data_IF_716391277400
#
_entry.id   IF_716391277400
#
_cell.length_a   1.000
_cell.length_b   1.000
_cell.length_c   1.000
_cell.angle_alpha   90.00
_cell.angle_beta   90.00
_cell.angle_gamma   90.00
#
_symmetry.space_group_name_H-M   'P 1'
#
loop_
_entity.id
_entity.type
_entity.pdbx_description
1 polymer ?
#
# COMPACT_ATOMS: atom_id res chain seq x y z
N UNK A 1 -21.57 1.94 -39.02
CA UNK A 1 -20.31 1.88 -38.64
C UNK A 1 -19.65 3.04 -37.85
N UNK A 2 -19.67 3.41 -36.35
CA UNK A 2 -19.22 4.42 -35.90
C UNK A 2 -17.68 4.27 -35.28
N UNK A 3 -17.17 5.29 -35.78
CA UNK A 3 -16.01 5.52 -35.71
C UNK A 3 -15.84 6.17 -34.07
N UNK A 4 -14.91 5.40 -33.07
CA UNK A 4 -15.01 5.90 -31.96
C UNK A 4 -13.59 6.52 -32.22
N UNK A 5 -13.76 8.23 -31.97
CA UNK A 5 -12.68 9.35 -31.79
C UNK A 5 -11.62 8.85 -30.49
N UNK A 6 -10.24 8.84 -30.75
CA UNK A 6 -9.35 9.03 -30.26
C UNK A 6 -9.96 9.77 -28.73
N UNK A 7 -10.07 8.73 -27.41
CA UNK A 7 -10.58 9.86 -26.11
C UNK A 7 -9.01 10.57 -25.63
N UNK A 8 -8.85 11.98 -26.38
CA UNK A 8 -7.68 12.69 -25.45
C UNK A 8 -7.82 12.81 -23.38
N UNK A 9 -7.38 12.68 -22.61
CA UNK A 9 -7.13 12.77 -21.29
C UNK A 9 -7.89 14.00 -21.23
N UNK A 10 -9.24 14.05 -20.23
CA UNK A 10 -9.86 14.80 -19.11
C UNK A 10 -8.64 14.83 -18.19
N UNK A 11 -8.12 16.32 -18.31
CA UNK A 11 -7.64 16.90 -17.33
C UNK A 11 -8.45 18.06 -16.38
N UNK A 12 -7.85 18.03 -15.14
CA UNK A 12 -8.72 18.70 -13.94
C UNK A 12 -7.79 20.47 -14.13
N UNK A 13 -8.26 21.48 -14.58
CA UNK A 13 -7.83 22.88 -14.11
C UNK A 13 -8.15 23.42 -13.00
N UNK A 14 -7.45 23.47 -11.99
CA UNK A 14 -7.29 24.01 -10.41
C UNK A 14 -6.86 25.60 -10.84
N UNK A 15 -8.15 26.20 -10.71
CA UNK A 15 -8.65 27.90 -10.59
C UNK A 15 -8.60 28.23 -8.88
N UNK A 16 -7.69 28.33 -8.32
CA UNK A 16 -7.56 28.73 -6.50
C UNK A 16 -7.71 30.58 -7.12
N UNK A 17 -8.83 31.21 -7.02
CA UNK A 17 -8.95 32.27 -6.88
C UNK A 17 -8.66 32.71 -5.36
N UNK A 18 -7.71 32.93 -5.16
CA UNK A 18 -7.13 33.51 -3.84
C UNK A 18 -8.26 35.14 -3.83
N UNK A 19 -9.12 35.33 -3.17
CA UNK A 19 -9.39 36.31 -2.83
C UNK A 19 -9.38 36.87 -1.22
N UNK A 20 -9.01 37.42 -1.26
CA UNK A 20 -8.53 38.25 0.26
C UNK A 20 -9.61 38.32 1.19
N UNK A 21 -10.54 37.24 0.74
CA UNK A 21 -11.78 36.79 1.63
C UNK A 21 -11.31 36.79 3.40
N UNK A 22 -12.26 37.29 4.18
CA UNK A 22 -12.88 37.05 5.29
C UNK A 22 -13.86 36.49 5.43
N UNK A 23 -14.22 35.22 6.82
CA UNK A 23 -15.35 35.16 6.93
C UNK A 23 -15.92 36.34 7.93
N UNK A 24 -17.38 36.60 7.72
CA UNK A 24 -17.91 37.98 7.87
C UNK A 24 -17.85 37.83 9.71
N UNK A 25 -17.50 37.15 9.96
CA UNK A 25 -16.91 37.36 12.09
C UNK A 25 -15.29 37.68 12.10
N UNK A 26 -14.69 37.51 10.99
CA UNK A 26 -13.20 37.78 11.35
C UNK A 26 -12.99 38.92 11.37
N UNK A 27 -12.46 38.98 12.98
CA UNK A 27 -11.89 40.49 13.48
C UNK A 27 -10.60 40.54 13.59
N UNK A 28 -9.94 39.53 13.32
CA UNK A 28 -7.61 39.47 13.32
C UNK A 28 -7.44 40.14 11.86
N UNK A 29 -6.79 41.25 12.19
CA UNK A 29 -6.05 42.05 11.52
C UNK A 29 -5.08 41.51 11.03
N UNK A 30 -4.12 40.29 11.37
CA UNK A 30 -3.39 39.60 11.18
C UNK A 30 -3.62 38.88 9.83
N UNK A 31 -4.62 38.33 9.94
CA UNK A 31 -5.28 37.18 9.10
C UNK A 31 -5.07 37.42 7.67
N UNK A 32 -4.50 36.51 6.96
CA UNK A 32 -4.45 36.33 5.68
C UNK A 32 -5.04 36.28 4.52
N UNK A 33 -6.43 35.88 5.42
CA UNK A 33 -7.51 35.20 4.42
C UNK A 33 -8.06 34.07 5.44
N UNK A 34 -9.17 34.00 5.92
CA UNK A 34 -9.81 32.71 6.52
C UNK A 34 -10.88 32.70 5.92
N UNK A 35 -11.63 32.34 4.66
CA UNK A 35 -12.58 32.54 4.25
C UNK A 35 -12.41 31.29 3.46
N UNK A 36 -12.64 30.19 3.78
CA UNK A 36 -12.40 29.25 2.78
C UNK A 36 -13.13 28.55 1.31
N UNK A 37 -12.44 29.69 0.49
CA UNK A 37 -13.00 29.90 -0.73
C UNK A 37 -13.18 28.49 -1.44
N UNK A 38 -14.66 28.97 -2.50
CA UNK A 38 -14.78 27.65 -2.64
C UNK A 38 -13.60 27.11 -3.99
N UNK A 39 -13.66 25.75 -4.04
CA UNK A 39 -12.41 25.43 -5.12
C UNK A 39 -13.34 25.04 -6.20
N UNK A 40 -13.72 26.02 -6.93
CA UNK A 40 -14.06 25.68 -8.51
C UNK A 40 -13.30 24.41 -9.59
N UNK A 41 -13.63 23.58 -9.84
CA UNK A 41 -13.21 22.61 -10.79
C UNK A 41 -13.71 23.26 -12.04
N UNK A 42 -12.82 23.29 -12.89
CA UNK A 42 -12.95 23.18 -14.48
C UNK A 42 -12.66 22.00 -14.69
N UNK A 43 -13.14 21.24 -15.77
CA UNK A 43 -13.14 20.12 -16.55
C UNK A 43 -13.13 20.31 -18.12
N UNK A 44 -11.35 20.19 -18.69
CA UNK A 44 -11.43 20.69 -19.77
C UNK A 44 -11.21 19.51 -20.62
N UNK A 45 -11.97 19.18 -21.83
CA UNK A 45 -11.06 18.79 -23.11
C UNK A 45 -11.11 19.10 -24.10
N UNK A 46 -10.07 18.70 -24.91
CA UNK A 46 -9.35 19.00 -26.25
C UNK A 46 -10.35 19.06 -27.68
N UNK A 47 -11.16 19.68 -28.51
CA UNK A 47 -11.51 19.29 -29.38
C UNK A 47 -10.68 18.69 -30.74
N UNK A 48 -11.59 18.47 -31.58
CA UNK A 48 -11.25 17.79 -32.74
C UNK A 48 -9.68 18.72 -33.41
N UNK A 49 -9.64 20.22 -33.31
CA UNK A 49 -9.49 20.83 -33.45
C UNK A 49 -8.23 21.90 -32.29
N UNK A 50 -7.82 21.06 -31.58
CA UNK A 50 -6.88 21.46 -29.92
C UNK A 50 -7.58 22.72 -28.93
N UNK A 51 -8.80 23.11 -29.48
CA UNK A 51 -9.54 24.02 -28.53
C UNK A 51 -10.13 23.27 -27.17
N UNK A 52 -9.64 24.04 -26.08
CA UNK A 52 -10.16 23.47 -24.83
C UNK A 52 -11.74 24.22 -24.84
N UNK A 53 -12.61 22.53 -24.70
CA UNK A 53 -14.04 23.04 -24.19
C UNK A 53 -14.59 22.16 -22.97
N UNK A 54 -15.01 23.04 -22.54
CA UNK A 54 -15.98 22.82 -20.78
C UNK A 54 -16.68 21.36 -21.29
N UNK A 55 -16.26 19.99 -20.22
CA UNK A 55 -17.43 18.87 -20.58
C UNK A 55 -17.27 18.68 -19.28
N UNK A 56 -18.43 18.38 -18.84
CA UNK A 56 -18.96 17.69 -17.65
C UNK A 56 -18.45 16.07 -17.65
N UNK A 57 -17.51 15.71 -15.99
CA UNK A 57 -17.48 14.13 -16.06
C UNK A 57 -18.49 13.05 -15.72
N UNK A 58 -17.82 12.12 -16.08
CA UNK A 58 -18.75 11.13 -15.68
C UNK A 58 -18.70 10.56 -13.95
N UNK A 59 -19.57 10.15 -13.46
CA UNK A 59 -19.06 9.39 -12.27
C UNK A 59 -17.96 8.75 -11.74
N UNK A 60 -17.96 7.75 -13.24
CA UNK A 60 -16.83 6.76 -13.26
C UNK A 60 -15.29 7.87 -13.54
N UNK A 61 -15.22 8.80 -14.74
CA UNK A 61 -14.24 9.49 -14.84
C UNK A 61 -13.55 10.43 -13.63
N UNK A 62 -14.76 11.08 -12.30
CA UNK A 62 -14.78 11.76 -11.28
C UNK A 62 -13.86 10.46 -10.41
N UNK A 63 -14.35 9.63 -10.10
CA UNK A 63 -13.85 8.01 -9.45
C UNK A 63 -12.27 8.25 -10.10
N UNK A 64 -12.38 8.09 -10.96
CA UNK A 64 -10.65 7.65 -11.69
C UNK A 64 -9.94 8.77 -11.59
N UNK A 65 -10.50 10.19 -11.58
CA UNK A 65 -9.55 11.18 -11.16
C UNK A 65 -9.37 11.00 -9.65
N UNK A 66 -9.95 11.64 -8.85
CA UNK A 66 -10.10 11.02 -6.99
C UNK A 66 -9.21 10.41 -6.73
N UNK A 67 -9.01 9.10 -7.06
CA UNK A 67 -8.25 8.00 -7.33
C UNK A 67 -6.92 8.86 -7.60
N UNK A 68 -6.43 8.91 -8.87
CA UNK A 68 -5.36 9.27 -9.03
C UNK A 68 -4.78 10.52 -8.26
N UNK A 69 -5.35 11.55 -7.82
CA UNK A 69 -5.58 12.67 -7.46
C UNK A 69 -4.70 12.12 -5.56
N UNK A 70 -6.01 11.04 -5.33
CA UNK A 70 -5.52 10.59 -3.85
C UNK A 70 -3.86 9.84 -3.80
N UNK A 71 -3.28 8.98 -4.93
CA UNK A 71 -2.27 8.29 -5.07
C UNK A 71 -1.30 9.15 -5.23
N UNK A 72 -1.34 10.61 -5.89
CA UNK A 72 -0.36 10.96 -5.89
C UNK A 72 0.59 12.14 -5.03
N UNK A 73 -0.04 11.40 -3.95
CA UNK A 73 0.18 12.41 -2.29
C UNK A 73 1.38 11.64 -1.02
N UNK A 74 1.78 10.50 -1.70
CA UNK A 74 2.75 9.67 -0.66
C UNK A 74 3.06 10.08 0.02
N UNK A 75 3.83 11.27 -0.24
CA UNK A 75 4.86 12.21 0.49
C UNK A 75 4.47 13.62 1.57
N UNK A 76 3.40 13.75 1.52
CA UNK A 76 2.85 14.51 2.74
C UNK A 76 2.30 13.78 3.83
N UNK A 77 2.43 13.50 5.10
CA UNK A 77 1.87 12.30 5.80
C UNK A 77 0.93 14.29 6.66
N UNK A 78 1.10 14.98 6.57
CA UNK A 78 0.39 16.16 7.60
C UNK A 78 -0.40 17.54 6.51
N UNK A 79 -0.95 17.07 5.66
CA UNK A 79 -1.91 18.37 4.69
C UNK A 79 -3.34 17.70 4.92
N UNK A 80 -4.40 18.46 5.71
CA UNK A 80 -5.62 18.11 5.77
C UNK A 80 -6.25 19.17 4.96
N UNK A 81 -5.33 19.85 4.12
CA UNK A 81 -5.45 21.11 3.12
C UNK A 81 -5.00 20.07 1.50
N UNK A 82 -4.51 19.08 1.20
CA UNK A 82 -4.05 18.58 -0.31
C UNK A 82 -5.33 17.29 -0.14
N UNK A 83 -5.51 16.94 0.80
CA UNK A 83 -6.46 16.13 0.61
C UNK A 83 -8.15 16.16 0.42
N UNK A 84 -8.17 17.69 0.15
CA UNK A 84 -9.51 18.77 0.08
C UNK A 84 -9.75 18.45 -1.83
N UNK A 85 -8.88 18.01 -2.52
CA UNK A 85 -8.68 17.81 -4.19
C UNK A 85 -9.71 16.72 -4.21
N UNK A 86 -9.09 15.63 -3.55
CA UNK A 86 -9.52 14.25 -3.99
C UNK A 86 -10.60 14.61 -3.28
N UNK A 87 -11.00 14.52 -2.18
CA UNK A 87 -11.76 14.11 -1.38
C UNK A 87 -13.44 14.98 -2.13
N UNK A 88 -12.95 16.28 -2.73
CA UNK A 88 -14.07 17.24 -3.41
C UNK A 88 -14.44 16.48 -5.05
N UNK A 89 -13.74 15.21 -5.10
CA UNK A 89 -13.63 14.86 -6.57
C UNK A 89 -14.78 13.18 -6.34
N UNK A 90 -14.15 12.81 -4.91
CA UNK A 90 -14.86 11.78 -4.17
C UNK A 90 -16.58 12.43 -3.86
N UNK A 91 -16.70 13.72 -3.68
CA UNK A 91 -17.92 13.72 -3.21
C UNK A 91 -18.78 14.43 -4.64
N UNK A 92 -18.18 14.98 -5.75
CA UNK A 92 -18.82 15.06 -7.05
C UNK A 92 -19.32 13.16 -7.73
N UNK A 93 -18.08 12.59 -7.60
CA UNK A 93 -18.70 11.32 -8.04
C UNK A 93 -19.78 10.62 -7.14
N UNK A 94 -19.98 10.68 -5.86
CA UNK A 94 -21.29 10.67 -5.35
C UNK A 94 -22.49 10.74 -5.57
N UNK A 95 -22.21 12.37 -5.84
CA UNK A 95 -23.32 12.82 -5.93
C UNK A 95 -23.78 12.76 -7.52
N UNK A 96 -22.87 12.12 -8.31
CA UNK A 96 -23.15 11.89 -9.55
C UNK A 96 -23.85 10.24 -9.77
N UNK A 97 -23.42 9.23 -8.70
CA UNK A 97 -23.93 8.60 -8.79
C UNK A 97 -25.51 8.04 -8.03
N UNK A 98 -25.62 9.19 -7.08
CA UNK A 98 -26.91 8.99 -6.43
C UNK A 98 -27.60 9.88 -7.21
N UNK A 99 -27.78 11.12 -7.86
CA UNK A 99 -28.73 11.90 -9.10
C UNK A 99 -29.20 11.43 -10.28
N UNK A 100 -27.69 10.93 -10.67
CA UNK A 100 -27.69 10.66 -12.11
C UNK A 100 -27.74 9.21 -12.92
N UNK A 101 -26.72 8.51 -12.10
CA UNK A 101 -27.12 6.95 -12.26
C UNK A 101 -27.10 6.07 -10.93
N UNK A 102 -28.19 6.46 -10.57
CA UNK A 102 -28.94 5.41 -9.09
C UNK A 102 -29.19 4.14 -9.72
N UNK A 103 -29.21 3.66 -10.43
CA UNK A 103 -29.09 2.03 -11.03
C UNK A 103 -27.50 1.36 -10.84
N UNK A 104 -26.56 2.10 -10.58
CA UNK A 104 -24.73 1.91 -10.80
C UNK A 104 -24.55 1.78 -9.39
N UNK A 105 -25.56 0.97 -8.34
CA UNK A 105 -24.89 0.83 -6.86
C UNK A 105 -23.83 0.30 -7.06
N UNK A 106 -23.06 -0.94 -7.66
CA UNK A 106 -21.61 -0.93 -7.74
C UNK A 106 -20.72 0.00 -7.43
N UNK A 107 -20.76 1.09 -8.79
CA UNK A 107 -19.89 2.33 -8.90
C UNK A 107 -19.83 3.41 -7.86
N UNK A 108 -21.02 3.07 -7.18
CA UNK A 108 -21.71 3.91 -5.46
C UNK A 108 -20.72 3.23 -5.07
N UNK A 109 -21.11 2.03 -4.45
CA UNK A 109 -20.26 1.02 -3.68
C UNK A 109 -18.87 1.17 -3.39
N UNK A 110 -17.96 1.43 -4.80
CA UNK A 110 -16.75 1.41 -5.25
C UNK A 110 -16.31 2.52 -4.40
N UNK A 111 -17.30 4.25 -5.11
CA UNK A 111 -16.88 5.38 -5.07
C UNK A 111 -16.69 5.04 -3.04
N UNK A 112 -17.15 4.98 -2.15
CA UNK A 112 -17.48 4.85 -0.87
C UNK A 112 -16.07 4.27 -0.38
N UNK A 113 -16.37 2.99 -1.01
CA UNK A 113 -14.62 2.28 -0.14
C UNK A 113 -13.34 3.09 -0.76
N UNK A 114 -13.78 3.40 -1.86
CA UNK A 114 -11.92 4.26 -2.42
C UNK A 114 -11.89 5.46 -1.64
N UNK A 115 -13.07 6.71 -1.10
CA UNK A 115 -12.77 7.49 -0.53
C UNK A 115 -12.82 6.99 0.89
N UNK A 116 -13.18 5.89 1.65
CA UNK A 116 -12.28 5.77 2.80
C UNK A 116 -11.29 4.91 2.90
N UNK A 117 -10.43 4.91 1.70
CA UNK A 117 -9.44 4.02 1.92
C UNK A 117 -8.64 5.84 1.68
N UNK A 118 -8.76 6.49 1.08
CA UNK A 118 -8.28 7.63 0.64
C UNK A 118 -7.67 8.31 2.25
N UNK A 119 -9.45 8.76 2.71
CA UNK A 119 -9.31 9.55 3.83
C UNK A 119 -9.20 9.06 5.27
N UNK A 120 -8.95 7.40 5.55
CA UNK A 120 -8.75 6.42 6.59
C UNK A 120 -10.13 6.97 7.18
N UNK A 121 -11.18 6.33 6.44
CA UNK A 121 -12.82 6.67 7.17
C UNK A 121 -13.36 5.07 7.48
N UNK A 122 -13.68 4.44 8.28
CA UNK A 122 -13.78 3.19 8.30
C UNK A 122 -15.44 2.86 7.23
N UNK A 123 -16.22 3.84 7.91
CA UNK A 123 -17.55 3.89 8.21
C UNK A 123 -17.73 4.02 6.52
N UNK A 124 -16.91 4.95 5.82
CA UNK A 124 -17.26 4.52 4.30
C UNK A 124 -16.89 2.97 3.85
N UNK A 125 -16.01 2.98 3.89
CA UNK A 125 -15.48 1.49 3.87
C UNK A 125 -16.90 0.33 3.92
N UNK A 126 -17.13 0.54 4.95
CA UNK A 126 -18.52 -0.27 5.61
C UNK A 126 -19.91 -0.24 5.01
N UNK A 127 -19.76 0.97 4.84
CA UNK A 127 -21.12 1.57 3.85
C UNK A 127 -21.31 1.02 2.44
N UNK A 128 -19.86 0.90 1.76
CA UNK A 128 -19.73 0.27 0.60
C UNK A 128 -19.94 -1.18 0.23
N UNK A 129 -19.28 -1.40 1.41
CA UNK A 129 -18.79 -2.94 1.54
C UNK A 129 -20.23 -4.06 1.58
N UNK A 130 -21.45 -2.92 3.06
CA UNK A 130 -22.76 -3.46 2.79
C UNK A 130 -23.42 -3.32 1.74
N UNK A 131 -23.32 -2.80 0.63
CA UNK A 131 -24.04 -2.08 -0.82
C UNK A 131 -23.57 -3.25 -1.65
N UNK A 132 -22.47 -3.94 -1.67
CA UNK A 132 -21.76 -4.62 -2.25
C UNK A 132 -22.21 -5.87 -2.00
N UNK A 133 -22.26 -6.77 -0.58
CA UNK A 133 -22.74 -7.51 0.08
C UNK A 133 -24.61 -7.78 -0.57
N UNK A 134 -24.90 -6.83 -0.48
CA UNK A 134 -26.44 -6.78 -1.27
C UNK A 134 -26.25 -6.82 -2.80
N UNK A 135 -25.45 -6.17 -3.68
CA UNK A 135 -25.35 -6.61 -4.99
C UNK A 135 -24.90 -8.15 -5.35
N UNK A 136 -24.08 -8.43 -4.71
CA UNK A 136 -23.43 -9.94 -4.89
C UNK A 136 -25.15 -11.11 -4.77
N UNK A 137 -25.79 -10.86 -3.93
CA UNK A 137 -27.22 -11.23 -3.90
C UNK A 137 -27.78 -11.01 -4.89
N UNK A 138 -28.16 -10.56 -5.69
CA UNK A 138 -28.90 -10.29 -7.12
C UNK A 138 -28.10 -10.33 -7.86
N UNK A 139 -26.70 -10.21 -8.21
CA UNK A 139 -25.94 -10.62 -9.52
C UNK A 139 -24.67 -11.24 -9.09
N UNK A 140 -24.28 -12.77 -8.90
CA UNK A 140 -23.05 -13.58 -8.26
C UNK A 140 -22.29 -12.96 -9.36
N UNK A 141 -21.41 -12.31 -9.75
CA UNK A 141 -20.42 -12.09 -10.93
C UNK A 141 -19.12 -11.88 -10.15
N UNK A 142 -18.20 -12.14 -11.18
CA UNK A 142 -16.64 -12.14 -10.70
C UNK A 142 -16.38 -11.27 -10.19
N UNK A 143 -17.19 -9.74 -10.72
CA UNK A 143 -16.61 -8.57 -10.76
C UNK A 143 -16.87 -7.63 -9.52
N UNK A 144 -18.03 -8.68 -8.87
CA UNK A 144 -18.47 -8.07 -7.91
C UNK A 144 -18.04 -8.56 -6.63
N UNK A 145 -17.86 -10.02 -6.56
CA UNK A 145 -17.12 -10.70 -5.91
C UNK A 145 -15.81 -9.91 -5.48
N UNK A 146 -14.77 -9.36 -6.83
CA UNK A 146 -13.74 -8.67 -6.29
C UNK A 146 -13.78 -7.66 -5.52
N UNK A 147 -15.03 -7.09 -5.98
CA UNK A 147 -15.35 -5.38 -5.22
C UNK A 147 -15.10 -5.95 -3.51
N UNK A 148 -16.00 -6.56 -3.87
CA UNK A 148 -16.95 -7.08 -2.23
C UNK A 148 -15.55 -7.57 -1.68
N UNK A 149 -14.39 -8.20 -1.95
CA UNK A 149 -13.28 -8.91 -1.33
C UNK A 149 -12.24 -7.49 -1.09
N UNK A 150 -12.11 -6.96 -1.97
CA UNK A 150 -11.06 -5.76 -1.88
C UNK A 150 -11.54 -4.98 -0.54
N UNK A 151 -12.90 -4.41 -0.69
CA UNK A 151 -13.63 -3.51 0.48
C UNK A 151 -13.83 -4.28 1.71
N UNK A 152 -13.78 -5.55 2.18
CA UNK A 152 -13.37 -6.51 3.45
C UNK A 152 -12.34 -6.36 3.77
N UNK A 153 -11.31 -6.50 2.82
CA UNK A 153 -10.15 -6.63 3.31
C UNK A 153 -9.39 -5.17 3.49
N UNK A 154 -9.91 -4.06 2.99
CA UNK A 154 -9.71 -2.72 3.12
C UNK A 154 -9.70 -2.37 4.71
N UNK A 155 -11.58 -2.81 4.75
CA UNK A 155 -11.90 -2.74 6.40
C UNK A 155 -11.06 -3.26 7.43
N UNK A 156 -10.67 -4.38 6.96
CA UNK A 156 -9.76 -5.09 7.96
C UNK A 156 -8.39 -4.58 8.13
N UNK A 157 -7.73 -3.84 7.00
CA UNK A 157 -6.71 -3.38 6.94
C UNK A 157 -6.61 -2.07 8.06
N UNK A 158 -7.56 -1.41 7.54
CA UNK A 158 -7.65 0.27 8.06
C UNK A 158 -7.84 0.06 9.88
N UNK A 159 -9.09 -1.01 9.83
CA UNK A 159 -8.96 -1.54 11.74
C UNK A 159 -7.59 -1.78 12.52
N UNK A 160 -6.22 -2.72 11.28
CA UNK A 160 -5.41 -3.32 11.88
C UNK A 160 -4.36 -1.71 12.28
N UNK A 161 -4.51 -1.13 10.69
CA UNK A 161 -3.79 0.61 10.86
C UNK A 161 -4.06 0.94 12.50
N UNK A 162 -5.47 1.62 12.75
CA UNK A 162 -5.52 1.76 13.84
C UNK A 162 -5.31 1.35 15.12
N UNK A 163 -5.10 -0.16 15.27
CA UNK A 163 -4.92 -0.99 16.62
C UNK A 163 -3.43 -0.73 16.62
N UNK A 164 -2.42 -0.82 15.50
CA UNK A 164 -0.90 -0.67 15.83
C UNK A 164 -0.59 1.13 15.58
N UNK A 165 -1.42 1.72 15.46
CA UNK A 165 -1.03 3.38 15.72
C UNK A 165 -1.27 3.44 16.56
N UNK A 166 -2.60 2.79 17.66
CA UNK A 166 -3.06 2.80 18.83
C UNK A 166 -1.62 2.30 19.96
N UNK A 167 -1.53 0.85 19.15
CA UNK A 167 -0.40 0.22 20.00
C UNK A 167 0.89 1.10 20.33
N UNK A 168 1.71 1.52 18.84
CA UNK A 168 2.86 2.21 19.09
C UNK A 168 2.67 3.73 20.11
N UNK A 169 1.58 4.35 19.93
CA UNK A 169 1.39 5.35 20.65
C UNK A 169 1.73 4.97 22.65
N UNK A 170 1.16 3.68 22.74
CA UNK A 170 0.53 3.33 24.32
C UNK A 170 2.00 2.43 24.74
N UNK A 171 2.72 1.85 23.50
CA UNK A 171 4.39 1.34 23.87
C UNK A 171 4.73 2.78 23.96
N UNK A 172 4.94 3.54 23.57
CA UNK A 172 6.01 5.21 24.10
C UNK A 172 5.44 5.34 25.64
N UNK A 173 4.44 5.38 25.97
CA UNK A 173 3.90 5.38 27.47
C UNK A 173 4.67 4.57 28.29
N UNK A 174 4.81 3.53 28.15
CA UNK A 174 5.26 2.24 28.94
C UNK A 174 6.46 2.33 29.49
N UNK A 175 7.66 1.76 30.60
CA UNK A 175 8.54 2.04 30.67
C UNK A 175 8.85 0.81 30.15
N UNK A 176 9.82 0.77 29.32
CA UNK A 176 10.61 -0.20 28.55
C UNK A 176 10.90 -1.86 29.80
N UNK A 177 10.51 -1.25 31.08
CA UNK A 177 11.32 -2.55 32.20
C UNK A 177 9.90 -2.77 32.45
N UNK A 178 8.68 -2.59 32.61
CA UNK A 178 7.62 -2.58 32.55
C UNK A 178 6.78 -3.95 32.06
N UNK A 179 8.00 -5.27 32.29
CA UNK A 179 7.36 -6.61 31.24
C UNK A 179 5.62 -6.52 31.55
N UNK A 180 4.99 -6.50 32.64
CA UNK A 180 3.98 -6.33 32.89
C UNK A 180 2.81 -5.70 31.87
N UNK A 181 3.04 -4.77 32.44
CA UNK A 181 2.57 -3.06 30.87
C UNK A 181 2.88 -3.99 29.95
N UNK A 182 3.55 -4.08 29.28
CA UNK A 182 3.80 -4.60 27.89
C UNK A 182 3.42 -5.80 27.33
N UNK A 183 3.40 -6.72 28.41
CA UNK A 183 2.71 -7.77 27.95
C UNK A 183 0.99 -7.62 27.86
N UNK A 184 0.29 -6.60 28.44
CA UNK A 184 -0.82 -6.58 28.64
C UNK A 184 -1.50 -5.64 27.42
N UNK A 185 -0.30 -4.74 27.15
CA UNK A 185 -0.61 -4.28 25.70
C UNK A 185 -0.14 -5.42 24.62
N UNK A 186 0.58 -6.21 24.50
CA UNK A 186 0.57 -7.37 23.29
C UNK A 186 -0.28 -7.86 23.39
N UNK A 187 -0.68 -8.12 24.36
CA UNK A 187 -2.59 -9.01 24.62
C UNK A 187 -3.05 -8.35 23.47
N UNK A 188 -3.44 -6.72 23.08
CA UNK A 188 -4.42 -6.25 23.33
C UNK A 188 -3.96 -5.87 21.48
N UNK A 189 -2.69 -6.95 20.95
CA UNK A 189 -2.48 -6.68 19.67
C UNK A 189 -3.43 -8.01 18.71
N UNK A 190 -3.77 -8.81 19.51
CA UNK A 190 -4.05 -10.36 19.10
C UNK A 190 -5.28 -9.36 18.05
N UNK A 191 -5.44 -10.00 16.65
CA UNK A 191 -6.68 -10.31 15.76
C UNK A 191 -7.96 -10.52 16.07
N UNK A 192 -8.35 -8.92 15.89
CA UNK A 192 -10.10 -9.07 16.75
C UNK A 192 -10.90 -10.01 16.06
N UNK A 193 -12.62 -10.22 16.31
CA UNK A 193 -13.32 -11.50 15.58
C UNK A 193 -13.69 -10.75 14.46
N UNK A 194 -13.80 -9.01 14.02
CA UNK A 194 -14.25 -8.44 13.12
C UNK A 194 -13.47 -8.52 11.74
N UNK A 195 -11.63 -8.68 11.94
CA UNK A 195 -10.91 -8.48 11.33
C UNK A 195 -11.27 -9.93 10.69
N UNK A 196 -11.21 -11.33 11.46
CA UNK A 196 -11.26 -12.64 11.47
C UNK A 196 -12.71 -12.63 10.51
N UNK A 197 -13.53 -12.13 10.36
CA UNK A 197 -14.70 -12.19 9.82
C UNK A 197 -14.62 -11.75 8.52
N UNK A 198 -14.02 -10.60 8.88
CA UNK A 198 -13.63 -9.78 7.03
C UNK A 198 -12.58 -10.01 5.74
N UNK A 199 -11.37 -10.66 6.92
CA UNK A 199 -10.50 -11.14 5.58
C UNK A 199 -10.81 -12.39 5.33
N UNK A 200 -11.42 -13.64 6.57
CA UNK A 200 -11.82 -14.94 5.85
C UNK A 200 -12.90 -14.40 4.53
N UNK A 201 -14.05 -13.98 4.74
CA UNK A 201 -14.58 -13.26 3.46
C UNK A 201 -14.61 -13.01 2.09
N UNK A 202 -13.58 -12.25 2.37
CA UNK A 202 -12.21 -11.67 1.72
C UNK A 202 -11.56 -13.02 0.39
N UNK A 203 -11.07 -13.64 1.45
CA UNK A 203 -10.65 -14.90 1.30
C UNK A 203 -11.59 -16.17 0.62
N UNK A 204 -12.70 -15.69 1.06
CA UNK A 204 -13.92 -16.46 0.31
C UNK A 204 -14.21 -16.22 -1.22
N UNK A 205 -14.30 -15.09 -1.14
CA UNK A 205 -15.03 -14.10 -2.80
C UNK A 205 -13.86 -14.26 -3.59
N UNK A 206 -12.39 -14.12 -3.23
CA UNK A 206 -11.83 -14.26 -4.36
C UNK A 206 -11.43 -15.27 -4.29
N UNK A 207 -11.20 -16.45 -3.78
CA UNK A 207 -11.56 -17.60 -4.24
C UNK A 207 -12.18 -18.23 -5.18
N UNK A 208 -14.02 -17.85 -5.40
CA UNK A 208 -15.22 -17.93 -5.96
C UNK A 208 -14.72 -17.14 -6.86
N UNK A 209 -14.20 -15.84 -7.19
CA UNK A 209 -13.78 -15.26 -8.27
C UNK A 209 -13.05 -15.26 -8.97
N UNK A 210 -12.00 -15.99 -8.49
CA UNK A 210 -11.06 -16.73 -9.29
C UNK A 210 -11.20 -18.05 -9.92
N UNK A 211 -12.28 -18.61 -9.29
CA UNK A 211 -12.63 -20.17 -9.61
C UNK A 211 -13.56 -20.12 -11.26
N UNK A 212 -14.44 -18.50 -11.35
CA UNK A 212 -14.89 -18.50 -12.80
C UNK A 212 -14.07 -17.68 -13.70
N UNK A 213 -12.81 -16.92 -13.09
CA UNK A 213 -12.14 -16.05 -13.54
C UNK A 213 -11.87 -16.17 -15.08
N UNK A 214 -12.18 -15.96 -16.13
CA UNK A 214 -11.40 -15.67 -17.47
C UNK A 214 -10.33 -15.28 -18.24
N UNK A 215 -10.31 -14.67 -19.04
CA UNK A 215 -9.01 -14.07 -19.97
C UNK A 215 -9.41 -12.78 -19.92
N UNK A 216 -10.66 -11.99 -19.32
CA UNK A 216 -10.55 -10.27 -19.33
C UNK A 216 -9.73 -9.36 -18.87
N UNK A 217 -9.31 -8.98 -18.87
CA UNK A 217 -8.25 -7.77 -18.71
C UNK A 217 -8.26 -7.00 -17.69
N UNK A 218 -9.71 -6.67 -17.42
CA UNK A 218 -10.01 -5.55 -16.43
C UNK A 218 -10.44 -6.23 -15.05
N UNK A 219 -11.20 -7.58 -15.19
CA UNK A 219 -11.12 -8.48 -13.98
C UNK A 219 -9.59 -9.15 -13.51
N UNK A 220 -8.73 -9.20 -14.63
CA UNK A 220 -7.57 -9.77 -13.95
C UNK A 220 -6.40 -8.84 -13.21
N UNK A 221 -6.45 -7.41 -13.94
CA UNK A 221 -6.08 -6.07 -13.01
C UNK A 221 -7.22 -6.06 -11.68
N UNK A 222 -8.22 -6.24 -11.56
CA UNK A 222 -8.72 -5.98 -10.26
C UNK A 222 -8.94 -7.18 -9.66
N UNK A 223 -8.75 -8.45 -10.27
CA UNK A 223 -8.16 -9.42 -9.28
C UNK A 223 -6.64 -9.67 -8.65
N UNK A 224 -5.53 -9.03 -9.39
CA UNK A 224 -4.35 -8.50 -8.77
C UNK A 224 -4.60 -7.26 -7.77
N UNK A 225 -5.52 -6.44 -7.89
CA UNK A 225 -5.45 -5.62 -7.15
C UNK A 225 -5.73 -5.94 -5.67
N UNK A 226 -6.79 -6.66 -5.97
CA UNK A 226 -7.14 -7.51 -4.68
C UNK A 226 -6.35 -8.60 -3.76
N UNK A 227 -5.55 -9.02 -4.83
CA UNK A 227 -4.11 -9.86 -4.28
C UNK A 227 -3.07 -8.67 -3.61
N UNK A 228 -3.09 -7.59 -4.07
CA UNK A 228 -2.39 -6.63 -3.37
C UNK A 228 -2.81 -6.26 -2.00
N UNK A 229 -4.11 -5.94 -2.27
CA UNK A 229 -4.30 -5.16 -0.44
C UNK A 229 -4.26 -6.66 0.21
N UNK A 230 -5.40 -8.04 -0.05
CA UNK A 230 -4.75 -9.30 0.55
C UNK A 230 -3.23 -9.30 1.41
N UNK A 231 -2.05 -9.53 0.62
CA UNK A 231 -0.54 -9.14 1.02
C UNK A 231 -0.42 -8.25 1.66
N UNK A 232 -0.63 -6.82 1.66
CA UNK A 232 -0.88 -5.73 2.64
C UNK A 232 -1.28 -5.41 3.69
N UNK A 233 -3.17 -6.35 3.95
CA UNK A 233 -3.31 -6.54 5.27
C UNK A 233 -2.42 -7.69 5.52
N UNK A 234 -2.16 -9.13 5.33
CA UNK A 234 -1.32 -10.10 5.70
C UNK A 234 0.42 -9.70 6.44
N UNK A 235 0.57 -8.53 5.57
CA UNK A 235 1.72 -7.70 6.44
C UNK A 235 2.15 -7.11 7.43
N UNK A 236 0.64 -6.54 7.56
CA UNK A 236 0.54 -6.08 8.81
C UNK A 236 0.81 -7.23 10.31
N UNK A 237 0.52 -7.89 10.18
CA UNK A 237 0.22 -9.09 10.69
C UNK A 237 1.87 -10.01 11.50
N UNK A 238 2.56 -8.85 12.35
CA UNK A 238 3.87 -9.03 12.83
C UNK A 238 4.24 -10.62 13.77
N UNK A 239 3.14 -10.09 14.78
CA UNK A 239 3.81 -10.81 16.18
C UNK A 239 3.34 -12.20 16.64
N UNK A 240 4.15 -12.63 16.66
CA UNK A 240 4.32 -14.95 16.57
C UNK A 240 2.55 -15.03 16.90
N UNK A 241 2.05 -14.62 17.59
CA UNK A 241 0.82 -14.82 17.88
C UNK A 241 -0.33 -15.15 16.49
N UNK A 242 0.06 -13.98 15.64
CA UNK A 242 -0.71 -14.16 14.21
C UNK A 242 -0.25 -14.85 13.26
N UNK A 243 0.60 -16.00 13.54
CA UNK A 243 0.89 -16.69 12.59
C UNK A 243 0.54 -17.72 12.04
N UNK A 244 -0.68 -17.87 12.02
CA UNK A 244 -2.17 -18.58 11.83
C UNK A 244 -2.61 -17.49 10.87
N UNK A 245 -3.03 -16.56 11.04
CA UNK A 245 -3.87 -15.79 10.63
C UNK A 245 -3.16 -14.71 9.49
N UNK A 246 -1.96 -14.54 9.19
CA UNK A 246 -0.78 -14.11 8.64
C UNK A 246 -0.68 -15.37 7.50
N UNK A 247 -0.38 -16.74 7.89
CA UNK A 247 -0.15 -17.31 6.55
C UNK A 247 -1.83 -17.96 6.15
N UNK A 248 -2.97 -17.69 6.71
CA UNK A 248 -4.06 -18.56 6.02
C UNK A 248 -4.43 -17.22 4.76
N UNK A 249 -3.93 -15.68 5.37
CA UNK A 249 -4.02 -14.87 4.25
C UNK A 249 -3.13 -15.25 2.81
N UNK A 250 -1.54 -14.96 3.61
CA UNK A 250 -0.31 -14.96 2.32
C UNK A 250 -0.67 -16.27 1.53
N UNK A 251 -0.54 -17.38 2.43
CA UNK A 251 -0.59 -18.71 1.16
C UNK A 251 -1.66 -18.52 0.41
N UNK A 252 -3.23 -17.70 0.86
CA UNK A 252 -3.79 -17.78 -0.17
C UNK A 252 -3.61 -16.66 -1.25
N UNK A 253 -2.95 -15.78 -1.11
CA UNK A 253 -2.25 -15.12 -1.97
C UNK A 253 -1.51 -15.66 -3.11
N UNK A 254 -0.35 -16.43 -2.09
CA UNK A 254 0.57 -17.35 -3.09
C UNK A 254 -0.02 -18.52 -4.17
N UNK A 255 -0.65 -19.04 -3.80
CA UNK A 255 -2.08 -20.11 -4.28
C UNK A 255 -2.77 -19.13 -5.82
N UNK A 256 -2.91 -18.41 -5.37
CA UNK A 256 -3.89 -17.63 -6.18
C UNK A 256 -2.98 -16.83 -7.74
N UNK A 257 -1.89 -16.12 -6.74
CA UNK A 257 -1.00 -15.94 -8.25
C UNK A 257 -0.80 -16.64 -9.23
N UNK A 258 -0.52 -18.15 -8.80
CA UNK A 258 -0.10 -19.08 -9.65
C UNK A 258 -1.06 -19.22 -10.63
N UNK A 259 -2.54 -18.90 -10.02
CA UNK A 259 -3.76 -19.39 -11.01
C UNK A 259 -3.55 -18.23 -12.28
N UNK A 260 -3.17 -16.92 -12.00
CA UNK A 260 -3.17 -15.98 -13.08
C UNK A 260 -2.31 -16.46 -14.59
N UNK A 261 -2.81 -15.84 -15.17
CA UNK A 261 -2.12 -15.95 -16.53
C UNK A 261 -0.39 -15.55 -17.08
N UNK A 262 0.24 -16.36 -16.97
CA UNK A 262 1.61 -15.73 -17.39
C UNK A 262 2.35 -15.26 -16.05
N UNK A 263 1.78 -15.66 -15.24
CA UNK A 263 2.27 -15.37 -13.79
C UNK A 263 4.06 -15.55 -13.71
N UNK A 264 4.75 -16.42 -14.38
CA UNK A 264 6.03 -16.66 -14.39
C UNK A 264 6.66 -15.77 -15.15
N UNK A 265 5.92 -14.99 -15.66
CA UNK A 265 6.59 -13.65 -16.93
C UNK A 265 6.00 -12.42 -15.99
N UNK A 266 5.85 -11.92 -15.60
CA UNK A 266 5.08 -10.56 -15.02
C UNK A 266 6.00 -10.79 -13.79
N UNK A 267 6.39 -9.40 -14.09
CA UNK A 267 7.89 -9.18 -12.62
C UNK A 267 6.77 -8.71 -10.97
N UNK A 268 5.63 -7.82 -11.53
CA UNK A 268 4.54 -7.87 -10.03
C UNK A 268 4.29 -8.84 -9.62
N UNK A 269 4.03 -9.91 -10.59
CA UNK A 269 3.22 -10.80 -9.91
C UNK A 269 4.12 -11.83 -8.56
N UNK A 270 5.45 -11.52 -9.66
CA UNK A 270 6.64 -13.16 -8.72
C UNK A 270 7.49 -12.03 -7.36
N UNK A 271 6.97 -10.70 -7.63
CA UNK A 271 7.32 -9.82 -6.47
C UNK A 271 6.30 -9.82 -5.15
N UNK A 272 5.43 -9.86 -5.98
CA UNK A 272 4.22 -9.56 -4.78
C UNK A 272 4.11 -11.53 -3.74
N UNK A 273 4.53 -12.31 -4.98
CA UNK A 273 4.47 -13.94 -4.06
C UNK A 273 6.05 -13.55 -3.16
N UNK A 274 7.28 -13.29 -3.41
CA UNK A 274 8.29 -13.01 -3.02
C UNK A 274 8.27 -11.98 -1.64
N UNK A 275 7.33 -11.13 -1.44
CA UNK A 275 6.82 -10.40 -0.60
C UNK A 275 5.63 -11.30 0.22
N UNK A 276 5.16 -12.13 0.26
CA UNK A 276 4.77 -13.11 0.73
C UNK A 276 5.67 -14.15 1.67
N UNK A 277 6.12 -14.72 0.88
CA UNK A 277 7.60 -15.41 1.12
C UNK A 277 8.26 -14.87 2.81
N UNK A 278 8.71 -13.69 2.33
CA UNK A 278 9.36 -13.16 2.97
C UNK A 278 8.88 -12.21 3.96
N UNK A 279 7.90 -12.34 4.29
CA UNK A 279 7.10 -12.62 5.93
C UNK A 279 6.39 -13.77 6.64
N UNK A 280 6.47 -14.47 6.00
CA UNK A 280 6.41 -15.63 6.33
C UNK A 280 6.90 -16.57 6.90
N UNK A 281 8.56 -16.32 6.61
CA UNK A 281 9.84 -17.18 6.94
C UNK A 281 10.35 -16.76 8.49
N UNK A 282 9.58 -15.45 9.29
CA UNK A 282 9.83 -14.95 10.65
C UNK A 282 8.98 -16.29 11.31
N UNK A 283 7.95 -17.09 10.48
CA UNK A 283 7.07 -18.17 11.90
C UNK A 283 7.57 -19.16 11.43
N UNK A 284 8.64 -19.55 10.72
CA UNK A 284 9.21 -20.73 10.45
C UNK A 284 10.37 -21.09 11.68
N UNK A 285 9.70 -22.57 12.43
CA UNK A 285 11.00 -22.65 13.16
C UNK A 285 11.93 -23.88 12.69
N UNK A 286 11.59 -24.18 11.38
CA UNK A 286 12.34 -25.53 10.93
C UNK A 286 13.50 -24.77 9.78
N UNK A 287 14.75 -25.24 10.32
CA UNK A 287 15.85 -24.36 9.60
C UNK A 287 16.20 -24.80 8.37
N UNK A 288 15.15 -26.15 7.81
CA UNK A 288 15.91 -26.28 6.31
C UNK A 288 14.58 -25.52 5.27
N UNK A 289 13.44 -25.87 6.10
CA UNK A 289 12.43 -24.97 5.24
C UNK A 289 12.50 -23.65 5.31
N UNK A 290 13.52 -22.97 6.12
CA UNK A 290 13.99 -21.33 6.51
C UNK A 290 14.67 -21.37 5.24
N UNK A 291 15.68 -22.07 5.24
CA UNK A 291 16.72 -21.89 4.00
C UNK A 291 16.35 -22.38 2.80
N UNK A 292 15.48 -23.44 2.51
CA UNK A 292 14.89 -23.38 1.22
C UNK A 292 13.49 -22.15 0.82
N UNK A 293 12.92 -21.54 1.39
CA UNK A 293 12.34 -20.39 1.81
C UNK A 293 13.15 -19.23 0.71
N UNK A 294 14.20 -18.96 1.41
CA UNK A 294 15.21 -18.24 1.68
C UNK A 294 15.88 -17.82 -0.17
N UNK A 295 15.97 -19.43 -0.47
CA UNK A 295 16.31 -19.85 -1.92
C UNK A 295 15.20 -19.43 -3.06
N UNK A 296 13.92 -19.69 -2.46
CA UNK A 296 13.42 -19.74 -3.36
C UNK A 296 12.75 -18.09 -3.41
N UNK A 297 12.99 -16.59 -2.53
CA UNK A 297 12.56 -15.33 -2.70
C UNK A 297 14.00 -15.02 -3.65
N UNK A 298 15.02 -15.35 -3.54
CA UNK A 298 15.91 -15.16 -4.05
C UNK A 298 15.85 -15.06 -5.56
N UNK A 299 15.26 -16.52 -5.84
CA UNK A 299 15.04 -17.20 -7.41
C UNK A 299 13.86 -15.87 -7.76
N UNK A 300 12.82 -15.62 -6.82
CA UNK A 300 11.43 -15.18 -7.50
C UNK A 300 11.95 -13.33 -7.30
N UNK A 301 12.92 -12.49 -6.67
CA UNK A 301 13.03 -11.51 -6.66
C UNK A 301 14.51 -11.36 -7.88
N UNK A 302 15.28 -11.86 -8.18
CA UNK A 302 16.18 -11.71 -9.01
C UNK A 302 15.54 -12.41 -10.54
N UNK A 303 14.22 -13.36 -10.78
CA UNK A 303 13.48 -13.23 -12.07
C UNK A 303 12.56 -11.97 -12.12
N UNK A 304 12.27 -11.62 -11.16
CA UNK A 304 11.24 -10.20 -10.81
C UNK A 304 12.08 -9.27 -11.87
N UNK A 305 13.07 -8.65 -10.75
CA UNK A 305 13.93 -7.81 -11.60
C UNK A 305 14.30 -7.85 -12.89
N UNK A 306 15.08 -8.89 -13.66
CA UNK A 306 15.11 -8.88 -14.95
C UNK A 306 14.00 -8.91 -16.06
N UNK A 307 12.99 -9.16 -15.33
CA UNK A 307 11.54 -8.65 -16.09
C UNK A 307 11.89 -6.94 -16.26
N UNK A 308 11.70 -6.76 -15.05
CA UNK A 308 11.54 -5.23 -14.56
C UNK A 308 12.14 -4.14 -15.52
N UNK A 309 13.64 -4.93 -15.32
CA UNK A 309 14.48 -4.13 -16.04
C UNK A 309 14.63 -4.08 -17.50
N UNK A 310 13.77 -5.84 -18.67
CA UNK A 310 13.46 -5.42 -19.81
C UNK A 310 12.77 -4.47 -20.15
N UNK A 311 11.63 -3.96 -19.57
CA UNK A 311 10.39 -3.45 -19.32
C UNK A 311 10.95 -2.05 -19.05
N UNK A 312 11.60 -1.88 -18.38
CA UNK A 312 11.88 -0.23 -18.15
C UNK A 312 12.83 0.24 -18.21
N UNK A 313 13.78 -0.80 -18.49
CA UNK A 313 15.30 -0.04 -18.87
C UNK A 313 15.87 0.31 -17.31
N UNK A 314 15.61 -0.07 -16.41
CA UNK A 314 16.14 0.28 -14.86
C UNK A 314 15.45 -1.25 -14.00
N UNK A 315 16.59 -1.16 -13.15
CA UNK A 315 16.15 -2.08 -12.37
C UNK A 315 14.74 -1.42 -11.43
N UNK A 316 13.99 -2.34 -10.24
CA UNK A 316 13.39 -2.38 -9.68
C UNK A 316 13.72 -1.61 -8.36
N UNK A 317 13.84 -0.34 -7.46
CA UNK A 317 13.92 -0.15 -6.32
C UNK A 317 13.25 -1.04 -5.41
N UNK A 318 12.23 -1.42 -5.48
CA UNK A 318 11.31 -2.32 -4.64
C UNK A 318 11.92 -3.89 -4.31
N UNK A 319 12.82 -4.54 -5.39
CA UNK A 319 13.27 -5.75 -5.11
C UNK A 319 14.48 -5.49 -5.03
N UNK A 320 15.16 -4.38 -4.49
CA UNK A 320 16.29 -4.41 -4.01
C UNK A 320 16.25 -4.11 -2.37
N UNK A 321 15.35 -3.57 -2.19
CA UNK A 321 14.81 -3.38 -0.89
C UNK A 321 14.36 -4.53 -0.04
N UNK A 322 13.77 -5.49 -0.76
CA UNK A 322 12.87 -6.98 -0.43
C UNK A 322 14.37 -7.80 -0.34
N UNK A 323 15.23 -7.88 -1.07
CA UNK A 323 16.38 -8.18 -1.13
C UNK A 323 17.60 -8.12 0.08
N UNK A 324 17.34 -6.70 0.62
CA UNK A 324 18.30 -6.22 1.43
C UNK A 324 17.77 -6.96 2.89
N UNK A 325 16.22 -6.70 3.31
CA UNK A 325 15.51 -7.40 4.10
C UNK A 325 15.94 -8.90 4.18
N UNK A 326 16.29 -9.67 2.73
CA UNK A 326 16.45 -10.77 3.05
C UNK A 326 17.74 -11.39 3.64
N UNK A 327 18.49 -10.65 3.26
CA UNK A 327 19.94 -10.43 3.85
C UNK A 327 19.87 -10.55 5.33
N UNK A 328 19.45 -9.21 5.75
CA UNK A 328 19.15 -9.08 7.19
C UNK A 328 18.71 -10.68 7.86
N UNK A 329 17.20 -10.61 7.30
CA UNK A 329 16.95 -12.14 7.93
C UNK A 329 17.85 -13.49 7.82
N UNK A 330 18.53 -13.41 6.94
CA UNK A 330 19.64 -14.38 6.16
C UNK A 330 20.77 -14.27 7.86
N UNK A 331 21.74 -13.33 7.53
CA UNK A 331 22.43 -12.38 8.47
C UNK A 331 22.11 -12.84 10.43
N UNK A 332 20.56 -12.73 10.60
CA UNK A 332 19.93 -13.24 12.31
C UNK A 332 20.43 -14.80 11.87
N UNK A 333 20.38 -15.57 10.90
CA UNK A 333 19.86 -16.74 11.00
C UNK A 333 21.61 -17.25 10.70
N UNK A 334 22.80 -16.74 10.33
CA UNK A 334 23.85 -17.43 10.40
C UNK A 334 24.59 -17.99 11.53
N UNK A 335 24.97 -19.26 11.27
CA UNK A 335 26.01 -19.77 12.62
C UNK A 335 26.83 -19.03 12.68
N UNK A 336 28.10 -18.44 11.69
CA UNK A 336 29.45 -18.01 11.49
C UNK A 336 29.15 -16.61 11.91
N UNK A 337 29.81 -15.83 12.20
CA UNK A 337 29.88 -14.55 12.13
C UNK A 337 30.45 -13.62 10.79
N UNK A 338 31.66 -14.31 10.52
CA UNK A 338 31.91 -13.72 9.29
C UNK A 338 30.75 -13.68 8.56
N UNK A 339 29.81 -15.05 8.43
CA UNK A 339 29.18 -14.70 7.17
C UNK A 339 27.99 -14.00 7.30
N UNK A 340 27.37 -14.04 8.83
CA UNK A 340 26.65 -12.78 9.01
C UNK A 340 26.88 -11.30 9.03
N UNK A 341 28.46 -10.70 9.27
CA UNK A 341 28.73 -9.43 8.66
C UNK A 341 28.62 -9.11 6.89
N UNK A 342 29.21 -10.33 6.39
CA UNK A 342 29.20 -10.31 4.59
C UNK A 342 27.54 -10.16 4.29
N UNK A 343 26.78 -10.80 5.14
CA UNK A 343 25.15 -10.81 4.64
C UNK A 343 24.46 -9.63 5.31
N UNK A 344 25.17 -8.83 5.98
CA UNK A 344 24.79 -7.62 6.36
C UNK A 344 25.19 -6.75 6.13
N UNK A 345 26.34 -6.42 5.17
CA UNK A 345 27.42 -5.46 4.38
C UNK A 345 26.43 -5.49 2.93
N UNK A 346 25.84 -7.09 2.66
CA UNK A 346 25.45 -7.10 1.53
C UNK A 346 23.97 -6.04 1.26
N UNK A 347 22.80 -6.30 2.73
CA UNK A 347 21.64 -5.88 2.98
C UNK A 347 21.76 -3.79 3.13
N UNK A 348 23.25 -3.78 3.67
CA UNK A 348 23.30 -2.48 3.48
C UNK A 348 23.59 -1.61 1.97
N UNK A 349 24.33 -2.56 1.20
CA UNK A 349 24.99 -1.74 -0.44
C UNK A 349 23.26 -2.07 -1.51
N UNK A 350 22.44 -3.41 -0.73
CA UNK A 350 21.15 -3.37 -1.37
C UNK A 350 20.59 -2.06 -1.00
N UNK A 351 20.26 -1.86 0.06
CA UNK A 351 19.35 -0.43 0.86
C UNK A 351 20.00 0.74 -0.21
N UNK A 352 21.59 0.55 -0.08
CA UNK A 352 21.98 2.32 -1.26
C UNK A 352 21.28 1.76 -2.46
N UNK A 353 21.17 0.77 -3.16
CA UNK A 353 21.42 0.87 -4.59
C UNK A 353 19.52 1.02 -4.43
N UNK A 354 18.63 0.74 -3.26
CA UNK A 354 17.46 1.05 -3.53
C UNK A 354 17.17 2.47 -3.41
N UNK A 355 17.93 3.05 -2.57
CA UNK A 355 17.75 4.84 -3.04
C UNK A 355 18.39 5.36 -4.16
N UNK A 356 19.30 5.01 -4.61
CA UNK A 356 19.97 5.28 -5.58
C UNK A 356 18.63 5.36 -6.58
N UNK A 357 18.02 3.96 -6.67
CA UNK A 357 16.67 3.86 -8.03
C UNK A 357 15.72 4.98 -7.44
N UNK A 358 15.68 5.12 -6.19
CA UNK A 358 14.06 5.81 -5.60
C UNK A 358 14.61 7.11 -4.63
N UNK A 359 15.65 8.36 -5.31
CA UNK A 359 15.82 9.33 -4.13
C UNK A 359 14.87 9.85 -3.39
N UNK A 360 13.50 10.29 -3.96
CA UNK A 360 12.92 10.84 -3.14
C UNK A 360 11.66 9.90 -2.30
N UNK A 361 12.61 8.29 -1.93
CA UNK A 361 12.31 7.82 -0.72
C UNK A 361 12.72 8.41 0.51
N UNK A 362 11.89 9.06 1.30
CA UNK A 362 12.40 9.66 2.97
C UNK A 362 12.39 8.36 3.83
N UNK A 363 11.78 7.61 3.90
CA UNK A 363 12.19 6.17 4.63
C UNK A 363 13.19 5.49 4.59
N UNK A 364 13.54 5.25 3.00
CA UNK A 364 14.74 4.62 2.42
C UNK A 364 15.86 5.99 2.65
N UNK A 365 15.89 7.39 2.93
CA UNK A 365 16.89 7.64 3.23
C UNK A 365 17.44 8.01 4.34
N UNK A 366 16.11 7.70 5.19
CA UNK A 366 16.01 7.52 6.63
C UNK A 366 17.02 6.34 7.26
N UNK A 367 16.83 4.85 6.58
CA UNK A 367 17.27 3.59 6.82
C UNK A 367 18.59 3.84 6.63
N UNK A 368 19.00 4.25 5.28
CA UNK A 368 20.52 4.57 4.92
C UNK A 368 21.33 5.13 5.85
N UNK A 369 20.73 6.31 6.13
CA UNK A 369 21.87 7.66 6.97
C UNK A 369 21.54 6.89 8.43
N UNK A 370 20.85 6.25 8.83
CA UNK A 370 21.09 4.74 10.09
C UNK A 370 22.29 3.68 9.86
N UNK A 371 22.36 3.40 8.64
CA UNK A 371 23.26 2.21 8.37
C UNK A 371 24.92 3.16 8.10
N UNK A 372 24.68 4.15 7.86
CA UNK A 372 25.96 4.79 7.62
C UNK A 372 26.51 5.13 8.94
N UNK A 373 25.58 5.75 9.75
CA UNK A 373 25.90 6.20 11.25
C UNK A 373 26.81 5.11 11.50
N UNK A 374 25.74 3.81 11.84
CA UNK A 374 26.34 2.56 12.19
C UNK A 374 28.12 1.92 11.60
N UNK A 375 28.11 1.98 10.86
CA UNK A 375 29.44 1.93 10.17
C UNK A 375 30.56 3.04 10.07
N UNK A 376 30.28 4.70 10.39
CA UNK A 376 31.20 5.50 10.85
C UNK A 376 31.42 5.31 12.17
N UNK A 377 30.56 4.69 13.49
CA UNK A 377 30.55 4.65 14.72
C UNK A 377 31.87 2.70 14.70
N UNK A 378 31.77 2.51 14.34
CA UNK A 378 32.52 1.09 13.95
C UNK A 378 33.52 1.29 13.72
N UNK A 379 33.91 2.09 12.38
CA UNK A 379 35.29 2.68 11.93
C UNK A 379 36.35 3.62 12.91
N UNK A 380 35.28 4.19 13.56
CA UNK A 380 35.78 5.28 14.65
C UNK A 380 36.46 4.59 15.97
N UNK A 381 35.51 2.98 16.20
CA UNK A 381 35.76 2.30 17.64
C UNK A 381 37.29 1.37 16.91
N UNK A 382 37.60 1.06 15.71
CA UNK A 382 38.53 0.50 15.25
C UNK A 382 39.83 1.19 15.01
N UNK A 383 39.66 2.59 14.53
CA UNK A 383 40.65 3.95 14.94
C UNK A 383 41.13 4.12 15.98
N UNK A 384 40.58 3.99 17.22
CA UNK A 384 41.11 4.17 18.47
C UNK A 384 41.65 2.72 19.10
N UNK A 385 41.26 1.57 18.69
CA UNK A 385 42.10 0.43 19.20
C UNK A 385 43.40 0.01 18.44
N UNK A 386 43.40 0.56 17.49
CA UNK A 386 44.82 0.53 16.58
C UNK A 386 45.63 2.11 17.31
N UNK A 387 45.36 2.90 17.48
CA UNK A 387 45.79 3.91 17.93
C UNK A 387 46.63 3.90 19.57
N UNK A 388 45.48 2.95 20.25
CA UNK A 388 45.99 2.27 21.59
C UNK A 388 47.05 1.46 21.53
N UNK A 389 46.98 0.31 20.85
CA UNK A 389 48.29 -0.86 20.50
C UNK A 389 49.63 -0.18 19.84
N UNK A 390 49.29 1.16 19.20
CA UNK A 390 50.96 1.64 19.15
C UNK A 390 51.81 2.19 20.11
N UNK A 391 50.93 2.55 21.52
CA UNK A 391 51.48 3.38 22.54
C UNK A 391 52.52 2.50 23.46
N UNK A 392 51.57 0.96 23.25
CA UNK A 392 52.06 0.16 24.00
C UNK A 392 53.47 -0.96 23.89
N UNK A 393 54.16 -0.10 22.70
CA UNK A 393 55.36 -0.78 22.36
C UNK A 393 56.36 -0.48 22.99
#
# INVERSE_FOLDING_TARGET
MSKRANQDPITPENKRTRSEAHAADCSDKTCQGCDVGEVEFSFVRKDAQGQPIDTEPSAQELLAMAIEEAGSDNNNDNDDENNGIARRLFDMAIAKFQKDEPENRMGYATCLVELGKAISVQESISEGLEILRGELKKNNTEQVALKLAGAAISLATSIRKEQDAYFEKQQQEIDEEDEVALGELLEKQEVTKQEIKLYKEALEHTRDAFSRLGNDEALLKEAQSVLFELRSYGLLLVQPFHKEHANAVLDTVVELVQKLPEYENNDELLLLWAACLLHQEKFVEDEKKKLAMYSKIDELLAKSNALYLIKNDKENHYVWEMYAMLRINQSNSAEDEDDALELYDEAIEAFKKAHALDPDNEKLAGMVAMFSALQDQENEEDDDEEEEEEDEE
#
